data_IF_007324013475
#
_entry.id   IF_007324013475
#
_cell.length_a   1.000
_cell.length_b   1.000
_cell.length_c   1.000
_cell.angle_alpha   90.00
_cell.angle_beta   90.00
_cell.angle_gamma   90.00
#
_symmetry.space_group_name_H-M   'P 1'
#
loop_
_entity.id
_entity.type
_entity.pdbx_description
1 polymer ?
#
# COMPACT_ATOMS: atom_id res chain seq x y z
N UNK A 1 -13.22 7.78 20.18
CA UNK A 1 -12.69 7.36 21.17
C UNK A 1 -13.16 7.08 21.96
N UNK A 2 -13.43 8.55 23.46
CA UNK A 2 -13.97 8.37 24.51
C UNK A 2 -15.49 7.92 23.58
N UNK A 3 -16.05 8.52 23.43
CA UNK A 3 -17.37 8.43 23.10
C UNK A 3 -17.75 7.06 22.28
N UNK A 4 -16.77 5.93 21.80
CA UNK A 4 -17.25 4.75 21.41
C UNK A 4 -16.84 3.90 22.58
N UNK A 5 -16.64 4.24 23.50
CA UNK A 5 -16.23 3.39 24.61
C UNK A 5 -17.67 3.38 25.42
N UNK A 6 -18.21 4.85 25.45
CA UNK A 6 -18.86 5.39 26.34
C UNK A 6 -20.04 4.68 25.76
N UNK A 7 -20.30 4.48 24.46
CA UNK A 7 -21.80 3.96 23.52
C UNK A 7 -21.60 2.37 23.55
N UNK A 8 -20.71 1.91 23.92
CA UNK A 8 -20.21 0.83 24.36
C UNK A 8 -20.27 0.28 25.78
N UNK A 9 -20.88 1.44 26.48
CA UNK A 9 -20.23 1.07 28.24
C UNK A 9 -21.98 1.10 28.30
N UNK A 10 -22.85 2.37 27.53
CA UNK A 10 -23.97 2.12 27.69
C UNK A 10 -24.79 1.14 26.95
N UNK A 11 -24.83 0.07 26.12
CA UNK A 11 -25.16 -1.25 25.16
C UNK A 11 -24.58 -2.26 26.37
N UNK A 12 -23.94 -2.01 27.70
CA UNK A 12 -23.35 -2.97 28.60
C UNK A 12 -22.40 -3.91 27.87
N UNK A 13 -21.83 -3.61 26.76
CA UNK A 13 -21.04 -4.29 25.87
C UNK A 13 -19.72 -4.04 26.64
N UNK A 14 -19.30 -2.55 26.77
CA UNK A 14 -18.02 -2.66 27.82
C UNK A 14 -17.93 -2.61 29.55
N UNK A 15 -17.51 -3.45 29.93
CA UNK A 15 -17.05 -2.87 31.51
C UNK A 15 -15.89 -2.63 31.95
N UNK A 16 -15.85 -2.69 32.89
CA UNK A 16 -14.54 -2.29 33.77
C UNK A 16 -13.22 -3.05 33.97
N UNK A 17 -13.79 -4.41 33.57
CA UNK A 17 -12.85 -5.63 33.35
C UNK A 17 -12.22 -5.29 32.17
N UNK A 18 -12.43 -4.75 31.15
CA UNK A 18 -12.20 -4.56 29.60
C UNK A 18 -11.35 -3.62 29.50
N UNK A 19 -10.86 -2.40 30.60
CA UNK A 19 -9.78 -1.62 30.58
C UNK A 19 -8.72 -2.05 29.71
N UNK A 20 -7.95 -3.01 30.14
CA UNK A 20 -6.89 -3.77 29.53
C UNK A 20 -6.52 -4.23 28.36
N UNK A 21 -7.94 -4.71 27.62
CA UNK A 21 -7.99 -5.13 26.76
C UNK A 21 -7.49 -3.74 25.71
N UNK A 22 -8.29 -3.08 26.16
CA UNK A 22 -8.93 -1.48 25.40
C UNK A 22 -7.71 -0.90 25.45
N UNK A 23 -6.80 -0.52 26.65
CA UNK A 23 -5.51 -0.31 26.61
C UNK A 23 -4.87 -0.55 25.47
N UNK A 24 -4.03 -2.01 25.17
CA UNK A 24 -3.45 -2.85 24.56
C UNK A 24 -4.13 -2.61 23.00
N UNK A 25 -5.27 -2.78 22.99
CA UNK A 25 -6.06 -3.11 21.30
C UNK A 25 -5.32 -1.35 21.16
N UNK A 26 -5.88 -0.16 21.71
CA UNK A 26 -5.34 1.58 21.55
C UNK A 26 -4.00 1.74 20.82
N UNK A 27 -2.71 0.98 22.18
CA UNK A 27 -1.13 1.46 21.81
C UNK A 27 -1.31 0.55 20.42
N UNK A 28 -1.55 -0.49 20.19
CA UNK A 28 -0.80 -1.75 19.29
C UNK A 28 -1.78 -0.91 17.31
N UNK A 29 -3.18 -1.40 17.74
CA UNK A 29 -3.98 -1.16 16.44
C UNK A 29 -4.06 0.42 16.22
N UNK A 30 -4.40 1.19 16.90
CA UNK A 30 -4.59 2.74 16.05
C UNK A 30 -3.71 3.34 15.68
N UNK A 31 -2.33 3.10 16.21
CA UNK A 31 -1.12 3.35 16.09
C UNK A 31 -0.71 2.79 15.09
N UNK A 32 -1.07 1.95 14.29
CA UNK A 32 -0.84 1.36 12.82
C UNK A 32 -1.60 1.56 11.77
N UNK A 33 -2.95 1.84 12.38
CA UNK A 33 -3.83 3.01 11.27
C UNK A 33 -3.59 3.99 10.50
N UNK A 34 -3.58 4.59 12.10
CA UNK A 34 -3.14 6.30 11.94
C UNK A 34 -1.44 6.05 11.08
N UNK A 35 -0.59 5.30 11.23
CA UNK A 35 1.04 5.25 10.55
C UNK A 35 0.43 4.85 8.70
N UNK A 36 -0.69 3.81 8.94
CA UNK A 36 -1.12 3.28 7.37
C UNK A 36 -1.77 4.16 6.62
N UNK A 37 -2.74 5.25 7.23
CA UNK A 37 -3.56 5.65 6.91
C UNK A 37 -3.06 7.03 6.37
N UNK A 38 -2.01 7.76 7.40
CA UNK A 38 -0.90 8.60 6.46
C UNK A 38 -0.38 8.42 5.34
N UNK A 39 0.19 7.49 5.45
CA UNK A 39 1.37 6.75 4.30
C UNK A 39 0.50 6.63 3.24
N UNK A 40 -0.89 6.14 3.29
CA UNK A 40 -1.82 5.61 1.78
C UNK A 40 -1.98 7.03 0.88
N UNK A 41 -1.92 7.27 -0.21
CA UNK A 41 -2.41 7.85 -1.49
C UNK A 41 -3.86 7.70 -1.39
N UNK A 42 -4.48 6.08 -1.66
CA UNK A 42 -5.80 6.29 -1.87
C UNK A 42 -6.53 5.69 -0.06
N UNK A 43 -6.64 7.29 0.96
CA UNK A 43 -7.29 6.57 1.80
C UNK A 43 -8.70 5.83 2.14
N UNK A 44 -9.36 6.07 1.50
CA UNK A 44 -10.52 5.29 0.84
C UNK A 44 -10.47 3.55 0.55
N UNK A 45 -9.70 3.52 -0.29
CA UNK A 45 -9.24 2.20 -0.13
C UNK A 45 -8.15 1.22 0.68
N UNK A 46 -7.32 2.51 1.38
CA UNK A 46 -7.16 1.77 2.41
C UNK A 46 -7.81 1.60 3.97
N UNK A 47 -8.66 2.47 4.25
CA UNK A 47 -9.47 2.52 5.48
C UNK A 47 -10.41 0.71 4.79
N UNK A 48 -11.08 0.70 3.72
CA UNK A 48 -11.84 -0.25 3.14
C UNK A 48 -11.10 -1.59 3.13
N UNK A 49 -9.93 -1.68 3.08
CA UNK A 49 -9.26 -2.74 3.27
C UNK A 49 -9.14 -3.35 4.66
N UNK A 50 -8.38 -2.03 5.82
CA UNK A 50 -8.95 -2.42 7.24
C UNK A 50 -10.31 -3.22 7.68
N UNK A 51 -11.02 -2.63 6.66
CA UNK A 51 -12.87 -2.93 7.24
C UNK A 51 -12.86 -4.75 6.75
N UNK A 52 -12.29 -4.92 6.05
CA UNK A 52 -12.36 -6.32 5.57
C UNK A 52 -11.27 -7.05 6.13
N UNK A 53 -9.91 -6.68 6.36
CA UNK A 53 -8.90 -7.18 7.27
C UNK A 53 -9.91 -7.96 8.41
N UNK A 54 -10.05 -6.79 9.09
CA UNK A 54 -11.13 -6.53 10.39
C UNK A 54 -12.73 -8.06 10.82
N UNK A 55 -12.66 -8.26 8.98
CA UNK A 55 -13.83 -9.39 8.93
C UNK A 55 -13.36 -10.58 8.98
N UNK A 56 -12.27 -10.84 8.43
CA UNK A 56 -11.62 -12.03 8.09
C UNK A 56 -12.03 -13.34 8.92
N UNK A 57 -12.24 -14.48 8.43
CA UNK A 57 -12.35 -15.24 9.58
C UNK A 57 -10.84 -16.14 10.16
N UNK A 58 -9.61 -15.64 9.31
CA UNK A 58 -8.47 -15.97 10.30
C UNK A 58 -8.25 -15.00 11.70
N UNK A 59 -9.24 -13.85 11.69
CA UNK A 59 -9.21 -12.87 12.75
C UNK A 59 -9.94 -13.61 13.97
N UNK A 60 -11.08 -14.23 13.62
CA UNK A 60 -11.96 -14.70 14.49
C UNK A 60 -10.94 -16.52 14.76
N UNK A 61 -10.32 -17.05 13.85
CA UNK A 61 -9.44 -18.32 14.22
C UNK A 61 -8.42 -18.09 15.53
N UNK A 62 -8.11 -16.70 15.25
CA UNK A 62 -6.79 -16.19 16.10
C UNK A 62 -7.10 -15.91 17.61
N UNK A 63 -8.68 -15.41 17.56
CA UNK A 63 -9.47 -14.88 18.87
C UNK A 63 -9.85 -16.25 19.48
N UNK A 64 -10.34 -17.54 18.64
CA UNK A 64 -11.07 -18.41 19.39
C UNK A 64 -9.62 -19.09 19.97
N UNK A 65 -8.66 -19.69 19.41
CA UNK A 65 -7.54 -19.81 20.09
C UNK A 65 -7.11 -18.88 21.44
N UNK A 66 -7.29 -17.71 21.70
CA UNK A 66 -6.86 -16.32 22.65
C UNK A 66 -8.35 -16.75 23.60
N UNK A 67 -9.25 -17.57 23.24
CA UNK A 67 -10.39 -17.57 24.56
C UNK A 67 -9.54 -18.62 25.78
N UNK A 68 -8.91 -19.63 25.81
CA UNK A 68 -8.41 -19.98 26.46
C UNK A 68 -7.00 -20.56 26.35
N UNK A 69 -5.69 -19.93 26.88
CA UNK A 69 -4.64 -20.14 26.78
C UNK A 69 -4.48 -21.69 27.58
N UNK A 70 -3.32 -21.88 27.70
CA UNK A 70 -2.74 -23.27 27.94
C UNK A 70 -2.35 -22.40 29.33
N UNK A 71 -1.87 -23.20 30.58
CA UNK A 71 -1.03 -22.68 31.77
C UNK A 71 0.17 -22.24 31.49
N UNK A 72 0.45 -21.11 31.99
CA UNK A 72 1.70 -20.34 31.86
C UNK A 72 2.86 -21.51 31.72
N UNK A 73 3.28 -22.14 32.03
CA UNK A 73 4.33 -23.03 31.96
C UNK A 73 4.37 -23.90 30.78
N UNK A 74 3.20 -24.44 29.93
CA UNK A 74 2.77 -25.01 29.12
C UNK A 74 3.40 -24.08 27.82
N UNK A 75 2.82 -22.94 27.68
CA UNK A 75 2.97 -21.79 26.97
C UNK A 75 4.65 -21.50 26.90
N UNK A 76 5.28 -21.18 28.00
CA UNK A 76 6.29 -20.47 28.28
C UNK A 76 7.81 -21.53 27.26
N UNK A 77 7.24 -22.99 27.62
CA UNK A 77 8.29 -23.99 26.88
C UNK A 77 7.42 -23.84 25.10
N UNK A 78 6.50 -24.61 25.27
CA UNK A 78 5.42 -23.83 23.42
C UNK A 78 5.78 -23.33 23.22
N UNK A 79 5.63 -21.93 23.07
CA UNK A 79 5.63 -20.63 22.17
C UNK A 79 7.40 -20.46 21.46
N UNK A 80 8.41 -20.50 22.89
CA UNK A 80 9.65 -20.49 22.24
C UNK A 80 9.84 -21.47 21.18
N UNK A 81 10.14 -22.84 21.55
CA UNK A 81 9.91 -24.12 20.62
C UNK A 81 9.17 -23.82 19.41
N UNK A 82 7.94 -23.66 19.17
CA UNK A 82 7.11 -23.82 17.80
C UNK A 82 8.14 -22.13 17.13
N UNK A 83 8.12 -20.96 17.79
CA UNK A 83 9.23 -19.89 17.04
C UNK A 83 10.56 -20.38 16.55
N UNK A 84 11.26 -21.14 17.56
CA UNK A 84 12.84 -22.07 16.91
C UNK A 84 12.00 -23.00 15.56
N UNK A 85 11.33 -23.59 15.59
CA UNK A 85 10.97 -24.41 14.71
C UNK A 85 10.46 -23.94 13.18
N UNK A 86 10.28 -22.48 13.30
CA UNK A 86 9.53 -21.95 12.59
C UNK A 86 10.40 -20.99 11.70
N UNK A 87 11.73 -20.83 12.52
CA UNK A 87 13.05 -19.71 11.96
C UNK A 87 13.64 -20.87 11.35
N UNK A 88 14.13 -22.03 11.97
CA UNK A 88 14.33 -23.32 11.59
C UNK A 88 13.98 -23.93 10.23
N UNK A 89 13.05 -23.66 9.70
CA UNK A 89 12.22 -24.11 8.46
C UNK A 89 12.26 -23.22 7.18
N UNK A 90 12.04 -21.65 8.14
CA UNK A 90 12.69 -20.90 6.98
C UNK A 90 14.04 -20.31 6.49
N UNK A 91 15.17 -20.86 7.61
CA UNK A 91 16.21 -20.98 7.09
C UNK A 91 16.93 -21.55 6.74
N UNK A 92 16.55 -22.97 6.66
CA UNK A 92 17.22 -23.59 5.56
C UNK A 92 16.90 -24.06 4.78
N UNK A 93 16.27 -23.54 3.61
CA UNK A 93 15.75 -23.96 2.34
C UNK A 93 16.42 -24.30 0.92
N UNK A 94 17.49 -24.63 1.38
CA UNK A 94 18.27 -24.67 0.07
C UNK A 94 18.62 -25.99 -0.32
N UNK A 95 18.50 -27.30 0.53
CA UNK A 95 18.35 -28.93 0.23
C UNK A 95 17.73 -29.30 -0.07
N UNK A 96 17.44 -30.61 -0.62
CA UNK A 96 16.95 -31.69 -1.34
C UNK A 96 16.26 -32.41 0.02
N UNK A 97 17.27 -32.88 1.18
CA UNK A 97 16.64 -33.46 1.90
C UNK A 97 16.03 -32.75 3.21
N UNK A 98 15.84 -31.35 3.07
CA UNK A 98 15.69 -30.32 4.13
C UNK A 98 14.09 -30.25 3.51
N UNK A 99 13.66 -30.49 2.06
CA UNK A 99 12.13 -30.64 1.89
C UNK A 99 10.90 -31.35 3.26
N UNK A 100 11.50 -32.77 3.49
CA UNK A 100 11.08 -34.05 4.13
C UNK A 100 10.84 -33.39 5.35
N UNK A 101 12.36 -33.32 6.05
CA UNK A 101 12.11 -32.28 7.43
C UNK A 101 11.39 -30.82 7.38
N UNK A 102 11.08 -30.28 6.90
CA UNK A 102 9.92 -28.87 6.75
C UNK A 102 9.05 -29.33 6.43
N UNK A 103 8.59 -30.80 5.77
CA UNK A 103 7.38 -31.23 5.92
C UNK A 103 6.83 -32.01 6.99
N UNK A 104 7.98 -32.25 7.55
CA UNK A 104 7.81 -32.93 8.89
C UNK A 104 7.41 -32.18 10.31
N UNK A 105 8.13 -31.06 10.51
CA UNK A 105 8.19 -29.91 11.69
C UNK A 105 6.71 -29.01 10.63
N UNK A 106 6.47 -28.65 9.89
CA UNK A 106 5.08 -27.89 9.35
C UNK A 106 3.85 -28.94 10.04
N UNK A 107 3.60 -30.07 9.47
CA UNK A 107 2.61 -31.46 10.46
C UNK A 107 2.92 -30.90 12.12
N UNK A 108 3.76 -30.80 12.47
CA UNK A 108 3.93 -30.77 13.83
C UNK A 108 3.54 -29.58 14.43
N UNK A 109 3.70 -28.32 13.89
CA UNK A 109 3.46 -26.81 13.94
C UNK A 109 1.59 -27.33 13.80
N UNK A 110 1.28 -27.63 12.98
CA UNK A 110 -0.05 -27.89 12.40
C UNK A 110 -0.89 -28.54 13.79
N UNK A 111 -0.17 -29.64 14.30
CA UNK A 111 -1.18 -30.64 15.05
C UNK A 111 -0.92 -29.33 16.32
N UNK A 112 0.02 -28.61 16.74
CA UNK A 112 0.15 -28.30 17.86
C UNK A 112 -0.66 -26.99 18.17
N UNK A 113 -1.31 -26.56 16.75
CA UNK A 113 -1.78 -25.20 16.73
C UNK A 113 -3.70 -25.81 16.37
N UNK A 114 -3.85 -27.39 16.22
CA UNK A 114 -5.12 -27.92 16.01
C UNK A 114 -5.54 -28.19 17.35
N UNK A 115 -4.39 -28.70 18.39
CA UNK A 115 -4.63 -29.51 19.66
C UNK A 115 -4.95 -27.86 21.01
N UNK A 116 -4.30 -26.89 20.50
CA UNK A 116 -4.53 -25.61 21.34
C UNK A 116 -6.15 -25.17 20.57
N UNK A 117 -6.41 -25.37 19.78
CA UNK A 117 -8.01 -24.58 19.47
C UNK A 117 -8.76 -25.56 19.78
N UNK A 118 -8.39 -26.99 19.78
CA UNK A 118 -9.46 -28.01 20.35
C UNK A 118 -9.58 -27.95 22.04
N UNK A 119 -8.63 -27.26 22.22
CA UNK A 119 -8.13 -27.52 23.94
C UNK A 119 -9.13 -26.41 24.41
N UNK A 120 -9.19 -24.92 24.09
CA UNK A 120 -9.53 -23.75 23.79
C UNK A 120 -11.02 -23.97 23.89
N UNK A 121 -11.55 -24.12 22.98
CA UNK A 121 -13.10 -25.19 22.61
C UNK A 121 -13.55 -26.39 23.68
N UNK A 122 -12.64 -27.29 23.88
CA UNK A 122 -12.98 -27.81 25.14
C UNK A 122 -12.86 -27.00 26.36
N UNK A 123 -12.33 -26.59 27.01
CA UNK A 123 -12.13 -25.58 28.27
C UNK A 123 -13.62 -24.94 28.07
N UNK A 124 -14.16 -24.03 26.79
CA UNK A 124 -14.97 -23.39 26.68
C UNK A 124 -16.69 -23.72 26.90
N UNK A 125 -16.60 -25.37 26.73
CA UNK A 125 -17.51 -26.14 27.09
C UNK A 125 -17.71 -26.71 28.12
N UNK A 126 -16.75 -26.83 28.28
CA UNK A 126 -16.53 -27.27 29.86
C UNK A 126 -16.69 -26.41 31.74
N UNK A 127 -16.46 -25.31 30.79
CA UNK A 127 -16.85 -23.93 31.80
C UNK A 127 -18.13 -23.29 31.85
N UNK A 128 -19.21 -24.02 30.85
CA UNK A 128 -20.68 -23.63 30.56
C UNK A 128 -21.48 -22.55 31.81
N UNK A 129 -21.24 -21.14 32.18
CA UNK A 129 -22.18 -21.10 33.19
C UNK A 129 -22.62 -19.56 32.19
N UNK A 130 -23.67 -19.73 31.58
CA UNK A 130 -24.54 -18.76 30.50
C UNK A 130 -23.72 -17.10 30.83
N UNK A 131 -23.47 -16.67 32.24
CA UNK A 131 -23.23 -15.29 32.08
C UNK A 131 -21.80 -14.79 31.67
N UNK A 132 -21.15 -16.01 32.01
CA UNK A 132 -19.61 -16.03 31.96
C UNK A 132 -19.51 -16.21 30.36
N UNK A 133 -19.92 -17.05 29.58
CA UNK A 133 -20.04 -17.32 28.13
C UNK A 133 -19.84 -15.62 27.50
N UNK A 134 -21.09 -15.10 27.97
CA UNK A 134 -20.94 -13.74 27.47
C UNK A 134 -20.32 -12.93 27.11
N UNK A 135 -19.94 -12.31 28.34
CA UNK A 135 -18.52 -12.10 29.10
C UNK A 135 -17.07 -11.75 28.44
N UNK A 136 -16.78 -13.10 28.13
CA UNK A 136 -15.45 -13.82 27.19
C UNK A 136 -16.14 -13.36 25.95
N UNK A 137 -16.95 -13.83 25.18
CA UNK A 137 -17.41 -13.34 24.08
C UNK A 137 -17.22 -12.16 23.52
N UNK A 138 -17.85 -11.14 24.59
CA UNK A 138 -17.79 -10.13 24.39
C UNK A 138 -16.62 -8.77 24.85
N UNK A 139 -15.40 -10.09 25.27
CA UNK A 139 -13.80 -9.44 25.74
C UNK A 139 -13.00 -9.86 24.69
N UNK A 140 -13.44 -10.75 23.79
CA UNK A 140 -13.17 -11.44 22.48
C UNK A 140 -13.28 -10.54 21.47
N UNK A 141 -14.29 -10.45 21.29
CA UNK A 141 -14.99 -9.40 19.99
C UNK A 141 -14.24 -7.66 20.15
N UNK A 142 -14.46 -7.70 21.68
CA UNK A 142 -14.06 -5.83 21.68
C UNK A 142 -13.38 -5.21 21.03
N UNK A 143 -11.70 -6.25 20.64
CA UNK A 143 -10.79 -5.41 20.05
C UNK A 143 -11.47 -5.08 18.30
N UNK A 144 -12.29 -6.23 17.96
CA UNK A 144 -13.13 -6.04 16.62
C UNK A 144 -14.01 -4.82 16.46
N UNK A 145 -14.96 -5.01 17.81
CA UNK A 145 -15.85 -4.43 17.73
C UNK A 145 -15.34 -2.55 17.64
N UNK A 146 -14.04 -2.44 18.51
CA UNK A 146 -13.37 -0.80 18.87
C UNK A 146 -13.26 -0.45 17.15
N UNK A 147 -12.11 -1.67 16.46
CA UNK A 147 -11.73 -1.31 15.16
C UNK A 147 -12.88 -1.05 14.08
N UNK A 148 -14.16 -2.20 14.16
CA UNK A 148 -15.01 -1.27 13.30
C UNK A 148 -15.57 0.15 13.69
N UNK A 149 -16.38 0.00 14.93
CA UNK A 149 -16.44 1.65 14.94
C UNK A 149 -15.11 2.95 15.03
N UNK A 150 -13.56 2.34 15.39
CA UNK A 150 -12.75 3.39 15.01
C UNK A 150 -12.58 3.69 13.63
N UNK A 151 -12.31 2.90 12.80
CA UNK A 151 -12.16 3.05 11.13
C UNK A 151 -13.07 3.69 10.75
N UNK A 152 -14.07 4.31 10.85
CA UNK A 152 -14.81 4.83 10.04
C UNK A 152 -14.67 6.77 10.69
N UNK A 153 -14.24 7.00 11.88
CA UNK A 153 -13.85 8.14 12.87
C UNK A 153 -12.42 8.54 12.28
N UNK A 154 -11.15 7.28 11.80
CA UNK A 154 -10.26 7.75 11.36
C UNK A 154 -9.44 8.10 10.01
N UNK A 155 -10.55 7.52 9.20
CA UNK A 155 -11.29 7.92 7.71
C UNK A 155 -11.82 9.17 7.84
N UNK A 156 -12.47 9.61 8.67
CA UNK A 156 -13.08 11.23 9.02
C UNK A 156 -11.75 11.87 9.20
N UNK A 157 -11.19 11.89 10.23
CA UNK A 157 -10.47 12.45 10.63
C UNK A 157 -9.13 12.35 9.75
N UNK A 158 -9.08 11.49 9.04
CA UNK A 158 -7.99 12.04 7.85
C UNK A 158 -8.47 12.82 6.31
N UNK A 159 -9.54 13.07 6.31
CA UNK A 159 -10.19 13.41 5.60
C UNK A 159 -10.17 15.29 5.98
N UNK A 160 -10.36 15.43 7.48
CA UNK A 160 -10.22 16.74 8.12
C UNK A 160 -8.75 17.19 8.08
N UNK A 161 -7.82 16.26 8.45
CA UNK A 161 -6.65 16.93 8.36
C UNK A 161 -5.87 17.19 6.88
N UNK A 162 -6.25 16.57 5.86
CA UNK A 162 -5.99 16.12 4.49
C UNK A 162 -6.67 18.67 4.10
N UNK A 163 -7.81 18.45 4.46
CA UNK A 163 -8.50 19.91 4.17
C UNK A 163 -7.91 20.91 5.10
N UNK A 164 -7.26 20.39 6.52
CA UNK A 164 -7.01 21.49 7.25
C UNK A 164 -5.30 21.57 6.26
N UNK A 165 -4.39 21.33 6.13
CA UNK A 165 -3.08 21.12 5.63
C UNK A 165 -3.61 21.99 4.36
N UNK A 166 -4.09 21.52 3.59
CA UNK A 166 -4.99 22.33 1.84
C UNK A 166 -5.07 23.89 2.58
N UNK A 167 -5.89 24.23 3.19
CA UNK A 167 -6.42 25.51 3.65
C UNK A 167 -5.19 26.17 4.31
N UNK A 168 -4.14 25.30 4.94
CA UNK A 168 -3.40 26.19 5.76
C UNK A 168 -2.76 26.82 4.57
N UNK A 169 -2.36 25.67 3.65
CA UNK A 169 -1.67 25.98 2.20
C UNK A 169 -2.04 27.51 1.37
N UNK A 170 -3.24 27.32 1.46
CA UNK A 170 -4.11 28.15 0.46
C UNK A 170 -4.33 29.85 1.51
N UNK A 171 -4.38 29.87 2.80
CA UNK A 171 -3.59 30.71 3.56
C UNK A 171 -2.40 31.69 3.20
N UNK A 172 -1.48 30.68 2.84
CA UNK A 172 -0.20 31.19 2.77
C UNK A 172 0.06 31.89 0.92
N UNK A 173 -0.99 30.98 0.47
CA UNK A 173 -0.97 31.34 -1.18
C UNK A 173 -1.73 32.57 -1.44
N UNK A 174 -3.01 33.05 -0.91
CA UNK A 174 -3.81 34.28 -1.28
C UNK A 174 -3.53 35.05 0.06
N UNK A 175 -3.03 36.38 -0.56
CA UNK A 175 -2.97 37.27 0.31
C UNK A 175 -4.33 38.30 0.16
N UNK A 176 -5.51 37.92 -0.41
CA UNK A 176 -6.52 38.36 -0.09
C UNK A 176 -7.51 37.72 0.56
N UNK A 177 -7.89 37.77 1.96
CA UNK A 177 -9.15 36.80 2.54
C UNK A 177 -10.35 36.88 2.31
N UNK A 178 -10.86 37.06 1.61
CA UNK A 178 -12.20 36.99 0.59
C UNK A 178 -11.62 35.80 -0.76
N UNK A 179 -11.06 36.06 -1.47
CA UNK A 179 -10.75 34.96 -2.00
C UNK A 179 -10.36 33.71 -1.46
N UNK A 180 -9.75 33.65 -0.32
CA UNK A 180 -9.09 32.74 0.55
C UNK A 180 -10.58 31.95 0.90
N UNK A 181 -11.33 32.91 1.42
CA UNK A 181 -12.98 32.35 1.93
C UNK A 181 -13.51 31.64 1.08
N UNK A 182 -13.29 32.27 -0.41
CA UNK A 182 -14.22 31.77 -1.24
C UNK A 182 -13.37 30.70 -1.65
N UNK A 183 -12.28 30.42 -1.91
CA UNK A 183 -11.66 29.34 -2.60
C UNK A 183 -11.85 27.96 -1.52
N UNK A 184 -12.11 28.29 0.02
CA UNK A 184 -12.30 27.45 1.20
C UNK A 184 -13.59 26.54 0.51
N UNK A 185 -14.58 27.85 0.59
CA UNK A 185 -15.75 27.48 0.32
C UNK A 185 -16.08 26.43 -0.60
N UNK A 186 -15.42 27.02 -2.19
CA UNK A 186 -15.56 25.99 -3.23
C UNK A 186 -14.95 24.55 -3.20
N UNK A 187 -13.31 24.66 -2.50
CA UNK A 187 -12.95 22.98 -2.04
C UNK A 187 -14.12 22.18 -1.53
N UNK A 188 -14.64 22.62 -0.46
CA UNK A 188 -15.74 22.12 0.36
C UNK A 188 -16.65 21.33 -0.66
N UNK A 189 -16.98 22.01 -1.40
CA UNK A 189 -18.62 22.22 -2.02
C UNK A 189 -17.78 20.73 -3.43
N UNK A 190 -16.73 21.31 -3.80
CA UNK A 190 -16.66 20.56 -4.88
C UNK A 190 -16.33 19.08 -4.68
N UNK A 191 -15.13 19.06 -3.84
CA UNK A 191 -14.46 17.66 -3.86
C UNK A 191 -14.95 16.95 -2.53
N UNK A 192 -15.82 17.28 -1.28
CA UNK A 192 -16.42 17.09 -0.12
C UNK A 192 -15.26 15.54 0.06
N UNK A 193 -15.80 14.35 -0.04
CA UNK A 193 -14.46 13.10 0.52
C UNK A 193 -13.56 12.94 -0.28
N UNK A 194 -13.23 13.51 -1.43
CA UNK A 194 -12.17 12.75 -2.04
C UNK A 194 -11.15 14.08 -2.17
N UNK A 195 -10.37 13.29 -1.15
CA UNK A 195 -9.59 14.90 -0.49
C UNK A 195 -7.82 14.45 -1.85
N UNK A 196 -8.12 13.28 -2.77
CA UNK A 196 -7.21 13.05 -3.73
C UNK A 196 -7.36 14.34 -4.84
N UNK A 197 -8.48 14.85 -5.25
CA UNK A 197 -8.89 15.83 -6.19
C UNK A 197 -7.97 17.22 -5.29
N UNK A 198 -8.62 17.19 -4.13
CA UNK A 198 -8.67 18.63 -3.53
C UNK A 198 -7.07 18.63 -3.05
N UNK A 199 -6.13 17.94 -3.47
CA UNK A 199 -4.58 17.85 -3.45
C UNK A 199 -4.20 18.13 -4.70
N UNK A 200 -4.48 17.90 -5.52
CA UNK A 200 -3.92 18.05 -6.88
C UNK A 200 -4.55 19.34 -7.33
N UNK A 201 -5.67 19.90 -6.68
CA UNK A 201 -6.22 21.12 -7.24
C UNK A 201 -5.32 22.46 -6.68
N UNK A 202 -4.77 21.75 -4.96
CA UNK A 202 -3.77 22.77 -4.48
C UNK A 202 -2.89 22.70 -5.05
N UNK A 203 -2.52 21.83 -6.10
CA UNK A 203 -0.57 21.78 -6.43
C UNK A 203 -1.35 22.48 -7.90
N UNK A 204 -2.30 22.54 -8.65
CA UNK A 204 -2.53 23.06 -9.58
C UNK A 204 -2.86 24.49 -9.57
N UNK A 205 -3.13 24.82 -8.40
CA UNK A 205 -3.22 26.35 -8.34
C UNK A 205 -2.26 27.30 -8.40
N UNK A 206 -1.19 26.28 -7.57
CA UNK A 206 0.39 27.43 -7.47
C UNK A 206 1.06 27.50 -9.05
N UNK A 207 0.81 25.93 -9.93
CA UNK A 207 1.65 26.19 -11.04
C UNK A 207 0.55 27.67 -12.39
N UNK A 208 -0.75 27.46 -11.81
CA UNK A 208 -1.08 28.35 -12.86
C UNK A 208 -1.36 29.61 -12.49
N UNK A 209 -0.93 30.03 -11.75
CA UNK A 209 -0.87 31.15 -10.85
C UNK A 209 -2.34 32.11 -10.99
N UNK A 210 -3.09 30.68 -9.93
CA UNK A 210 -4.90 31.82 -10.39
C UNK A 210 -4.92 32.66 -9.58
N UNK A 211 -5.18 33.57 -9.65
CA UNK A 211 -5.61 35.00 -8.78
C UNK A 211 -7.22 35.42 -8.98
N UNK A 212 -7.88 35.05 -9.70
CA UNK A 212 -9.58 35.43 -9.56
C UNK A 212 -10.05 34.60 -9.28
N UNK A 213 -11.83 35.04 -8.79
CA UNK A 213 -13.11 33.77 -8.27
C UNK A 213 -13.01 33.52 -9.83
N UNK A 214 -13.20 33.89 -11.34
CA UNK A 214 -13.44 32.97 -12.48
C UNK A 214 -12.25 31.98 -12.53
N UNK A 215 -11.04 32.44 -12.13
CA UNK A 215 -10.16 31.41 -12.60
C UNK A 215 -10.12 30.28 -11.37
N UNK A 216 -10.43 30.36 -10.63
CA UNK A 216 -10.41 29.46 -9.14
C UNK A 216 -11.85 28.41 -9.59
N UNK A 217 -12.98 29.26 -9.98
CA UNK A 217 -14.09 28.12 -10.80
C UNK A 217 -13.30 27.44 -11.66
N UNK A 218 -12.74 27.83 -12.70
CA UNK A 218 -12.14 27.27 -13.96
C UNK A 218 -11.01 25.93 -13.24
N UNK A 219 -10.38 26.64 -12.28
CA UNK A 219 -9.18 25.61 -11.91
C UNK A 219 -9.98 24.11 -11.36
N UNK A 220 -11.25 24.23 -10.91
CA UNK A 220 -12.30 23.34 -10.59
C UNK A 220 -13.07 22.51 -11.41
N UNK A 221 -13.53 23.41 -12.36
CA UNK A 221 -13.88 22.76 -13.80
C UNK A 221 -12.73 21.89 -14.47
N UNK A 222 -11.25 22.04 -14.51
CA UNK A 222 -10.10 21.61 -14.99
C UNK A 222 -9.71 20.27 -13.99
N UNK A 223 -10.07 20.13 -12.81
CA UNK A 223 -9.98 18.91 -12.41
C UNK A 223 -11.06 18.13 -12.33
N UNK A 224 -12.13 18.20 -12.06
CA UNK A 224 -13.52 17.57 -12.62
C UNK A 224 -13.37 16.96 -14.45
N UNK A 225 -12.85 17.64 -15.46
CA UNK A 225 -12.64 17.41 -16.42
C UNK A 225 -11.38 15.92 -16.08
N UNK A 226 -10.51 16.19 -15.43
CA UNK A 226 -9.20 15.13 -15.45
C UNK A 226 -10.12 14.39 -15.02
N UNK A 227 -10.70 13.93 -13.66
CA UNK A 227 -11.59 13.03 -13.11
C UNK A 227 -12.31 12.42 -14.25
N UNK A 228 -12.68 12.81 -15.13
CA UNK A 228 -13.51 12.22 -16.22
C UNK A 228 -12.78 11.71 -17.19
N UNK A 229 -11.21 12.30 -17.52
CA UNK A 229 -10.81 11.27 -18.13
C UNK A 229 -10.22 10.35 -17.64
N UNK A 230 -9.67 10.52 -16.23
CA UNK A 230 -8.87 9.47 -15.78
C UNK A 230 -10.34 8.16 -15.65
N UNK A 231 -11.34 8.37 -15.84
CA UNK A 231 -12.61 7.06 -15.57
C UNK A 231 -12.42 6.78 -16.72
N UNK A 232 -12.54 7.49 -17.84
CA UNK A 232 -12.64 6.99 -19.27
C UNK A 232 -11.65 7.57 -20.74
N UNK A 233 -10.80 6.60 -20.26
CA UNK A 233 -9.33 6.81 -20.48
C UNK A 233 -9.14 7.37 -22.47
N UNK A 234 -8.67 8.76 -22.84
CA UNK A 234 -8.68 8.41 -24.08
C UNK A 234 -8.06 7.46 -25.01
N UNK A 235 -8.57 7.14 -25.99
CA UNK A 235 -7.67 6.08 -27.16
C UNK A 235 -6.31 7.14 -27.19
N UNK A 236 -4.99 5.89 -27.28
CA UNK A 236 -3.77 6.82 -27.71
C UNK A 236 -3.88 5.65 -28.56
N UNK A 237 -3.00 5.80 -30.04
CA UNK A 237 -2.72 4.66 -31.17
C UNK A 237 -1.56 4.07 -30.73
N UNK A 238 -1.19 2.87 -30.35
CA UNK A 238 0.10 2.42 -30.16
C UNK A 238 1.04 3.18 -30.62
N UNK A 239 1.10 3.80 -32.04
CA UNK A 239 2.52 4.01 -32.57
C UNK A 239 2.13 5.32 -32.21
N UNK A 240 1.87 6.09 -31.07
CA UNK A 240 1.98 7.60 -30.51
C UNK A 240 2.19 7.17 -29.65
N UNK A 241 2.12 6.67 -28.65
CA UNK A 241 2.26 6.27 -27.27
C UNK A 241 1.14 5.74 -26.44
N UNK A 242 1.55 6.08 -24.99
CA UNK A 242 0.74 5.08 -24.07
C UNK A 242 -0.05 6.21 -23.69
N UNK A 243 -1.89 6.29 -23.34
CA UNK A 243 -2.37 6.72 -22.55
C UNK A 243 -1.80 7.32 -21.18
N UNK A 244 -1.62 8.31 -20.91
CA UNK A 244 -0.90 8.60 -19.58
C UNK A 244 -2.25 7.86 -18.10
N UNK A 245 -3.23 7.29 -18.29
CA UNK A 245 -4.04 6.66 -17.33
C UNK A 245 -4.16 5.61 -17.06
N UNK A 246 -3.72 4.70 -18.39
CA UNK A 246 -3.43 3.41 -18.57
C UNK A 246 -2.27 3.37 -18.10
N UNK A 247 -1.43 4.01 -18.47
CA UNK A 247 0.24 3.42 -18.14
C UNK A 247 0.38 3.30 -16.81
N UNK A 248 -0.34 4.67 -15.78
CA UNK A 248 -0.08 4.12 -14.33
C UNK A 248 -0.25 3.03 -13.98
N UNK A 249 -1.10 1.90 -14.24
CA UNK A 249 -1.36 0.79 -13.59
C UNK A 249 -0.92 -0.53 -14.41
N UNK A 250 -0.23 0.12 -15.46
CA UNK A 250 1.03 -1.23 -16.50
C UNK A 250 1.52 -2.27 -15.07
N UNK A 251 1.86 -1.91 -13.56
CA UNK A 251 2.23 -2.85 -13.23
C UNK A 251 1.49 -2.84 -11.56
N UNK A 252 0.23 -2.55 -11.63
CA UNK A 252 -0.88 -2.81 -10.76
C UNK A 252 -0.57 -4.12 -9.85
N UNK A 253 -0.04 -4.87 -10.71
CA UNK A 253 -0.44 -6.56 -10.40
C UNK A 253 0.63 -6.76 -9.18
N UNK A 254 1.84 -6.26 -9.59
CA UNK A 254 3.23 -6.25 -8.98
C UNK A 254 3.34 -4.82 -7.89
N UNK A 255 2.16 -4.43 -7.47
CA UNK A 255 2.15 -3.06 -6.41
C UNK A 255 2.77 -2.01 -6.81
N UNK A 256 3.10 -1.64 -8.09
CA UNK A 256 3.87 -0.39 -8.80
C UNK A 256 2.76 0.42 -9.16
N UNK A 257 1.75 0.75 -8.51
CA UNK A 257 0.52 2.20 -9.34
C UNK A 257 1.54 3.31 -9.25
N UNK A 258 1.46 4.20 -9.86
CA UNK A 258 2.30 5.48 -10.17
C UNK A 258 1.04 6.21 -9.39
N UNK A 259 1.31 7.40 -8.54
CA UNK A 259 0.86 8.56 -8.66
C UNK A 259 -0.18 9.16 -9.38
N UNK A 260 -0.16 10.33 -9.65
CA UNK A 260 -1.62 10.66 -10.54
C UNK A 260 -0.09 12.07 -11.27
N UNK A 261 -0.75 11.71 -12.63
CA UNK A 261 0.58 12.21 -14.02
C UNK A 261 0.05 13.74 -14.02
N UNK A 262 1.07 14.51 -13.68
CA UNK A 262 0.86 16.08 -13.97
C UNK A 262 2.08 16.51 -14.06
N UNK A 263 2.02 17.74 -14.71
CA UNK A 263 3.33 18.84 -14.90
C UNK A 263 4.11 19.13 -14.27
N UNK A 264 5.34 18.88 -14.53
CA UNK A 264 6.09 19.52 -13.54
C UNK A 264 6.95 21.36 -14.08
N UNK A 265 7.70 21.71 -12.98
CA UNK A 265 8.33 22.83 -13.68
C UNK A 265 8.68 23.39 -15.12
N UNK A 266 9.23 22.19 -15.48
CA UNK A 266 9.97 22.45 -16.99
C UNK A 266 8.89 21.92 -18.65
N UNK A 267 7.55 22.03 -18.22
CA UNK A 267 6.49 21.43 -19.06
C UNK A 267 6.23 20.13 -20.05
N UNK A 268 7.54 19.27 -19.13
CA UNK A 268 7.26 17.90 -18.97
C UNK A 268 6.30 17.03 -18.13
N UNK A 269 5.44 16.31 -18.36
CA UNK A 269 4.63 15.68 -17.56
C UNK A 269 5.40 14.02 -17.10
N UNK A 270 5.08 13.84 -15.86
CA UNK A 270 5.64 12.78 -15.26
C UNK A 270 4.62 12.46 -14.02
N UNK A 271 4.51 10.92 -13.72
CA UNK A 271 4.43 10.21 -12.43
C UNK A 271 5.58 8.91 -12.50
N UNK A 272 5.46 8.85 -10.93
CA UNK A 272 6.18 7.75 -10.45
C UNK A 272 5.36 6.67 -9.65
N UNK A 273 6.11 5.31 -9.47
CA UNK A 273 5.02 4.86 -8.22
C UNK A 273 5.71 5.30 -6.94
N UNK A 274 5.06 4.63 -5.58
CA UNK A 274 6.07 4.31 -4.50
C UNK A 274 7.42 3.30 -4.84
N UNK A 275 8.23 3.69 -4.12
CA UNK A 275 9.04 2.98 -3.93
C UNK A 275 9.16 1.74 -3.37
N UNK A 276 9.20 0.25 -4.23
CA UNK A 276 8.71 -1.16 -3.54
C UNK A 276 10.04 -1.74 -2.95
N UNK A 277 10.25 -2.39 -2.06
CA UNK A 277 10.96 -2.81 -1.01
C UNK A 277 11.07 -4.51 -2.03
N UNK A 278 12.40 -4.65 -2.04
CA UNK A 278 12.24 -6.76 -2.49
C UNK A 278 12.47 -7.25 -1.35
N UNK A 279 13.36 -7.12 -0.18
CA UNK A 279 13.76 -7.65 0.91
C UNK A 279 13.22 -6.92 2.18
N UNK A 280 12.82 -7.45 2.88
CA UNK A 280 12.57 -6.58 4.26
C UNK A 280 13.40 -6.92 5.25
N UNK A 281 14.33 -8.54 5.30
CA UNK A 281 14.99 -8.67 6.28
C UNK A 281 16.15 -8.19 5.98
N UNK A 282 16.69 -7.39 5.24
CA UNK A 282 18.23 -6.62 4.69
C UNK A 282 18.10 -5.41 5.52
N UNK A 283 19.16 -4.98 6.30
CA UNK A 283 19.50 -3.99 6.77
C UNK A 283 19.41 -2.72 5.94
N UNK A 284 19.63 -3.08 4.72
CA UNK A 284 19.03 -2.14 2.87
C UNK A 284 18.20 -2.71 2.27
N UNK A 285 17.24 -2.95 2.30
CA UNK A 285 16.97 -3.52 1.31
C UNK A 285 16.58 -2.72 -0.38
N UNK A 286 16.81 -3.88 -1.04
CA UNK A 286 16.68 -3.45 -2.77
C UNK A 286 15.44 -2.53 -2.90
N UNK A 287 15.14 -1.38 -3.68
CA UNK A 287 14.45 -0.46 -4.48
C UNK A 287 13.54 -0.81 -5.67
N UNK A 288 12.69 -0.76 -5.71
CA UNK A 288 12.16 -1.11 -7.43
C UNK A 288 11.16 0.57 -7.12
N UNK A 289 11.08 1.65 -8.37
CA UNK A 289 10.43 2.66 -8.53
C UNK A 289 10.20 2.53 -9.98
N UNK A 290 8.71 2.99 -10.22
CA UNK A 290 8.39 2.76 -12.08
C UNK A 290 8.17 4.10 -12.00
N UNK A 291 8.50 4.53 -13.09
CA UNK A 291 8.37 6.47 -13.83
C UNK A 291 7.67 6.25 -15.10
N UNK A 292 6.98 7.08 -15.11
CA UNK A 292 6.27 7.72 -16.58
C UNK A 292 6.89 8.93 -17.05
N UNK A 293 7.15 9.14 -18.23
CA UNK A 293 7.05 10.66 -18.69
C UNK A 293 6.77 10.98 -20.28
N UNK A 294 5.97 12.16 -20.19
CA UNK A 294 5.87 12.41 -21.49
C UNK A 294 4.87 13.90 -21.53
N UNK A 295 4.03 14.27 -22.31
CA UNK A 295 3.62 15.39 -22.28
C UNK A 295 1.63 15.04 -21.45
N UNK A 296 0.69 16.48 -21.94
CA UNK A 296 -0.30 15.82 -21.11
C UNK A 296 -1.73 15.23 -21.31
N UNK A 297 -1.07 14.42 -22.76
CA UNK A 297 -2.33 14.05 -23.34
C UNK A 297 -1.56 12.44 -23.69
N UNK A 298 -0.15 12.22 -23.86
CA UNK A 298 0.71 10.96 -24.23
C UNK A 298 1.74 11.09 -23.53
N UNK A 299 2.50 9.60 -22.60
CA UNK A 299 3.41 9.03 -21.97
C UNK A 299 4.18 8.44 -23.58
N UNK A 300 5.40 8.88 -23.16
CA UNK A 300 6.75 8.80 -24.49
C UNK A 300 7.42 8.01 -23.81
N UNK A 301 7.46 8.13 -22.53
CA UNK A 301 8.99 7.29 -21.56
C UNK A 301 8.09 6.46 -20.78
N UNK A 302 8.81 5.13 -20.50
CA UNK A 302 8.28 4.48 -19.48
C UNK A 302 9.57 4.02 -18.66
N UNK A 303 10.07 3.74 -17.82
CA UNK A 303 11.38 3.99 -16.89
C UNK A 303 10.59 3.28 -15.66
N UNK A 304 11.33 2.14 -15.49
CA UNK A 304 11.59 1.32 -14.63
C UNK A 304 12.91 1.24 -13.97
N UNK A 305 12.78 1.90 -12.77
CA UNK A 305 14.58 1.76 -12.03
C UNK A 305 14.54 0.80 -10.29
N UNK A 306 15.52 0.13 -10.20
CA UNK A 306 16.16 -0.86 -9.50
C UNK A 306 17.30 -0.46 -9.09
N UNK A 307 17.04 -0.12 -7.60
CA UNK A 307 18.29 0.21 -6.61
C UNK A 307 18.60 -0.69 -5.98
N UNK A 308 19.94 -1.31 -6.31
CA UNK A 308 19.90 -2.94 -5.60
C UNK A 308 21.43 -1.99 -4.40
N UNK A 309 21.03 -2.58 -3.45
CA UNK A 309 22.00 -1.74 -2.15
C UNK A 309 23.71 -2.89 -2.56
N UNK A 310 23.38 -4.27 -2.50
CA UNK A 310 24.86 -5.23 -2.17
C UNK A 310 25.24 -5.46 -3.42
N UNK A 311 26.57 -5.97 -3.99
CA UNK A 311 26.59 -6.41 -5.69
C UNK A 311 26.16 -7.55 -5.61
N UNK A 312 25.58 -8.52 -4.35
CA UNK A 312 25.55 -9.15 -4.63
C UNK A 312 24.17 -9.49 -4.58
N UNK A 313 23.22 -10.00 -5.73
CA UNK A 313 21.37 -10.51 -5.63
C UNK A 313 21.26 -11.94 -5.07
N UNK A 314 20.24 -11.71 -4.30
CA UNK A 314 19.97 -13.11 -4.34
C UNK A 314 18.71 -13.73 -5.19
N UNK A 315 18.64 -15.19 -5.65
CA UNK A 315 17.55 -15.45 -6.45
C UNK A 315 16.61 -15.14 -6.66
N UNK A 316 15.97 -15.10 -5.00
CA UNK A 316 14.83 -14.26 -5.20
C UNK A 316 14.04 -12.86 -5.32
N UNK A 317 15.30 -11.79 -5.76
CA UNK A 317 15.16 -10.48 -6.02
C UNK A 317 15.31 -10.57 -7.25
N UNK A 318 16.39 -11.54 -8.19
CA UNK A 318 16.30 -11.65 -9.35
C UNK A 318 15.34 -11.88 -10.10
N UNK A 319 14.70 -13.05 -9.27
CA UNK A 319 13.15 -13.58 -10.20
C UNK A 319 11.81 -12.21 -9.90
N UNK A 320 12.02 -11.36 -8.36
CA UNK A 320 11.44 -10.35 -8.89
C UNK A 320 11.86 -9.08 -9.93
N UNK A 321 12.87 -9.16 -9.96
CA UNK A 321 12.97 -7.98 -11.10
C UNK A 321 12.68 -8.20 -12.24
N UNK A 322 12.96 -9.90 -12.98
CA UNK A 322 13.03 -9.81 -13.87
C UNK A 322 11.20 -10.20 -14.11
N UNK A 323 10.68 -10.68 -13.10
CA UNK A 323 9.19 -10.69 -13.52
C UNK A 323 8.54 -9.29 -13.17
N UNK A 324 8.79 -8.06 -12.70
CA UNK A 324 8.39 -7.02 -12.62
C UNK A 324 9.23 -6.39 -14.15
N UNK A 325 10.15 -6.60 -14.87
CA UNK A 325 10.79 -5.80 -16.05
C UNK A 325 9.89 -7.19 -17.24
N UNK A 326 9.60 -7.92 -17.07
CA UNK A 326 8.61 -8.80 -18.00
C UNK A 326 7.37 -8.59 -18.06
N UNK A 327 6.46 -8.33 -17.27
CA UNK A 327 5.55 -7.65 -17.04
C UNK A 327 5.13 -6.22 -17.84
N UNK A 328 6.22 -4.94 -17.49
CA UNK A 328 6.32 -3.73 -17.96
C UNK A 328 6.50 -4.00 -19.38
N UNK A 329 6.87 -4.98 -20.15
CA UNK A 329 7.44 -4.97 -21.33
C UNK A 329 5.91 -5.65 -22.24
N UNK A 330 5.52 -6.31 -21.69
CA UNK A 330 4.26 -7.43 -22.34
C UNK A 330 2.86 -6.17 -22.05
N UNK A 331 3.31 -5.27 -20.81
CA UNK A 331 2.03 -4.27 -20.85
C UNK A 331 2.15 -3.08 -21.87
N UNK A 332 3.33 -2.67 -22.12
CA UNK A 332 3.35 -1.57 -22.75
C UNK A 332 3.70 -1.77 -24.10
N UNK A 333 4.81 -2.92 -24.66
CA UNK A 333 4.91 -3.46 -26.45
C UNK A 333 3.26 -4.57 -26.96
N UNK A 334 2.86 -5.06 -25.79
CA UNK A 334 1.89 -6.56 -26.29
C UNK A 334 2.52 -7.54 -26.99
N UNK A 335 4.08 -7.40 -27.09
CA UNK A 335 4.71 -8.15 -27.45
C UNK A 335 5.19 -8.93 -26.84
N UNK A 336 4.95 -10.54 -26.98
CA UNK A 336 5.45 -11.25 -25.78
C UNK A 336 6.95 -11.86 -26.12
N UNK A 337 7.29 -11.59 -26.75
CA UNK A 337 8.75 -12.06 -27.85
C UNK A 337 9.53 -11.93 -26.87
N UNK A 338 9.73 -10.69 -26.29
CA UNK A 338 11.02 -10.10 -25.56
C UNK A 338 10.71 -10.69 -23.82
N UNK A 339 12.23 -11.10 -23.88
CA UNK A 339 12.15 -11.56 -22.32
C UNK A 339 13.45 -11.22 -21.85
N UNK A 340 13.32 -10.44 -20.54
CA UNK A 340 14.14 -9.52 -19.55
C UNK A 340 15.37 -10.88 -19.53
N UNK A 341 14.83 -11.58 -18.70
CA UNK A 341 16.34 -12.47 -18.64
C UNK A 341 17.41 -11.92 -20.10
N UNK A 342 17.00 -12.66 -21.21
CA UNK A 342 17.93 -12.53 -22.07
C UNK A 342 18.55 -11.24 -22.23
N UNK A 343 18.03 -9.85 -22.06
CA UNK A 343 18.48 -8.78 -21.96
C UNK A 343 19.16 -8.27 -20.76
N UNK A 344 19.00 -8.88 -19.52
CA UNK A 344 20.12 -8.95 -18.31
C UNK A 344 21.42 -8.72 -18.69
N UNK A 345 21.46 -10.27 -19.35
CA UNK A 345 22.78 -11.07 -19.44
C UNK A 345 23.89 -9.84 -20.39
N UNK A 346 22.73 -8.51 -20.85
CA UNK A 346 23.51 -8.65 -22.05
C UNK A 346 23.80 -6.67 -21.46
N UNK A 347 23.78 -6.05 -20.86
CA UNK A 347 23.77 -4.95 -20.09
C UNK A 347 25.41 -4.38 -20.34
N UNK A 348 25.40 -2.85 -20.64
CA UNK A 348 24.26 -2.06 -21.63
C UNK A 348 23.97 -2.69 -22.54
N UNK A 349 22.52 -2.99 -23.03
CA UNK A 349 22.08 -3.47 -24.02
C UNK A 349 20.79 -2.25 -24.71
N UNK A 350 20.91 -2.19 -26.14
CA UNK A 350 19.91 -1.06 -26.60
C UNK A 350 18.85 -1.86 -28.02
N UNK A 351 17.69 -1.99 -27.95
CA UNK A 351 16.90 -3.00 -28.77
C UNK A 351 15.64 -2.17 -29.70
N UNK A 352 15.62 -2.19 -30.50
CA UNK A 352 14.69 -1.29 -31.20
C UNK A 352 13.31 -2.67 -31.46
N UNK A 353 11.96 -2.79 -31.11
CA UNK A 353 11.18 -3.50 -31.07
C UNK A 353 10.10 -2.77 -32.06
N UNK A 354 9.46 -2.77 -33.41
CA UNK A 354 8.11 -1.87 -33.69
C UNK A 354 8.75 -0.61 -33.70
N UNK A 355 7.61 0.23 -33.21
CA UNK A 355 8.17 2.16 -32.53
C UNK A 355 8.39 1.78 -31.33
N UNK A 356 9.53 1.27 -30.19
CA UNK A 356 9.80 1.20 -29.01
C UNK A 356 11.28 1.45 -29.39
N UNK A 357 12.51 1.73 -28.36
CA UNK A 357 13.56 2.29 -28.08
C UNK A 357 13.25 1.58 -27.02
N UNK A 358 14.17 0.24 -26.46
CA UNK A 358 14.37 -0.31 -25.50
C UNK A 358 15.34 -0.18 -24.83
N UNK A 359 16.07 0.15 -23.30
CA UNK A 359 17.59 0.42 -23.13
C UNK A 359 17.39 -0.36 -21.78
N UNK A 360 18.43 -0.87 -21.44
CA UNK A 360 19.10 -1.53 -20.02
C UNK A 360 20.16 -0.92 -20.03
N UNK A 361 20.10 0.00 -18.71
CA UNK A 361 21.25 0.38 -18.36
C UNK A 361 21.44 0.09 -17.31
N UNK A 362 23.16 -0.25 -16.76
CA UNK A 362 23.72 -0.31 -15.08
C UNK A 362 24.73 1.00 -14.77
N UNK A 363 24.04 1.28 -13.74
CA UNK A 363 25.31 2.33 -12.93
C UNK A 363 25.51 1.98 -11.96
N UNK A 364 27.03 1.95 -11.50
CA UNK A 364 27.18 1.45 -10.35
C UNK A 364 27.29 2.44 -9.26
N UNK A 365 26.52 2.74 -7.92
CA UNK A 365 27.17 3.65 -7.07
C UNK A 365 28.38 4.07 -6.52
N UNK A 366 28.61 5.59 -6.34
CA UNK A 366 29.66 6.00 -6.30
C UNK A 366 30.97 5.22 -4.83
N UNK A 367 29.87 4.79 -4.06
CA UNK A 367 30.35 3.82 -3.03
C UNK A 367 30.81 2.46 -3.48
N UNK A 368 30.32 1.83 -4.57
CA UNK A 368 30.65 0.63 -5.49
C UNK A 368 30.28 -0.68 -4.64
N UNK A 369 29.08 -0.12 -3.06
CA UNK A 369 28.64 -1.12 -2.36
C UNK A 369 27.27 -1.91 -3.15
N UNK A 370 26.98 -0.98 -4.28
CA UNK A 370 25.76 -1.39 -5.24
C UNK A 370 25.55 -0.70 -6.68
N UNK A 371 24.41 -1.19 -7.14
CA UNK A 371 23.96 -0.19 -8.49
C UNK A 371 23.00 -0.27 -8.84
N UNK A 372 22.36 0.73 -9.47
CA UNK A 372 20.98 0.87 -10.36
C UNK A 372 21.16 -0.07 -11.85
N UNK A 373 19.90 -0.96 -11.56
CA UNK A 373 19.39 -1.48 -13.22
C UNK A 373 17.75 -0.23 -13.64
N UNK A 374 18.44 -0.16 -15.01
CA UNK A 374 17.16 0.76 -15.27
C UNK A 374 17.09 0.16 -16.70
N UNK A 375 15.66 -0.14 -16.73
CA UNK A 375 15.00 -0.54 -17.93
C UNK A 375 14.24 0.97 -18.66
N UNK A 376 14.25 1.59 -19.70
CA UNK A 376 14.01 2.47 -20.24
C UNK A 376 13.14 1.89 -21.39
N UNK A 377 11.47 2.11 -22.13
CA UNK A 377 10.97 2.05 -22.90
C UNK A 377 10.83 3.51 -23.93
N UNK A 378 11.57 3.68 -24.78
CA UNK A 378 11.18 4.96 -25.55
C UNK A 378 10.29 4.87 -26.96
N UNK A 379 9.28 5.93 -27.15
CA UNK A 379 9.11 5.37 -28.27
C UNK A 379 9.40 6.12 -29.32
N UNK A 380 9.97 5.86 -30.72
CA UNK A 380 10.54 6.12 -31.74
C UNK A 380 9.50 7.40 -32.14
N UNK A 381 10.14 9.12 -32.02
CA UNK A 381 9.74 10.00 -32.38
C UNK A 381 10.21 10.08 -34.07
N UNK A 382 9.48 9.92 -35.02
CA UNK A 382 9.34 10.05 -36.47
C UNK A 382 10.25 11.96 -36.96
#
# INVERSE_FOLDING_TARGET
MSIGVFILYEMNIWQWNNIKTTLTWFAFSIITMIIGGSKSEDKKKYFLSLLNENINIGVFLTFVIELHSFSFFIEFIMIPISVLLFVYVNYNSLSKNDVKIKLLINIILVFWMVAYFLHSIYLSIGLFNANWLLSNVIELFLPVILSLICIPFLYSLSIYMEYERVFSSLKIYFNDDDLFKYAKKLSLKSFKLNVDYLRRWNRNLRLNQVRSKVDLEKSVCDIKKLKDLESNPPFVSSNKGWSPYLARNFLEKDNLVTNDYHSGCDDKWWAYSRPLLIEQENLFSDIITYYIYGDENIVSELKLKVDINNVSISESTKNVILKVFDHLLVNSTKSTSIQASECLMKIPFSMEVDNYIINFTKENFISNKGYTLELNILIKLE
#
